data_IF_010924136917
#
_entry.id   IF_010924136917
#
_cell.length_a   1.000
_cell.length_b   1.000
_cell.length_c   1.000
_cell.angle_alpha   90.00
_cell.angle_beta   90.00
_cell.angle_gamma   90.00
#
_symmetry.space_group_name_H-M   'P 1'
#
loop_
_entity.id
_entity.type
_entity.pdbx_description
1 polymer ?
#
# COMPACT_ATOMS: atom_id res chain seq x y z
N UNK A 1 5.94 14.43 8.42
CA UNK A 1 4.74 14.32 8.64
C UNK A 1 4.73 13.53 7.65
N UNK A 2 4.77 12.06 7.58
CA UNK A 2 4.59 10.83 6.44
C UNK A 2 3.39 10.24 6.56
N UNK A 3 2.76 9.70 8.08
CA UNK A 3 1.52 9.05 8.14
C UNK A 3 0.34 9.68 7.21
N UNK A 4 -0.01 11.44 7.11
CA UNK A 4 -0.68 11.59 6.80
C UNK A 4 -0.95 10.60 5.09
N UNK A 5 -0.08 10.76 4.97
CA UNK A 5 -0.06 10.30 3.35
C UNK A 5 -0.45 8.95 3.41
N UNK A 6 0.12 7.98 3.96
CA UNK A 6 -0.06 6.63 3.85
C UNK A 6 -1.44 6.27 4.03
N UNK A 7 -2.32 7.01 5.27
CA UNK A 7 -3.42 7.18 5.33
C UNK A 7 -4.36 7.54 4.45
N UNK A 8 -3.72 8.53 3.57
CA UNK A 8 -4.60 8.88 2.15
C UNK A 8 -4.35 7.60 1.08
N UNK A 9 -3.42 6.90 1.12
CA UNK A 9 -3.82 5.61 0.34
C UNK A 9 -4.03 4.91 0.78
N UNK A 10 -3.85 4.35 1.63
CA UNK A 10 -4.96 2.93 2.28
C UNK A 10 -6.49 3.61 2.40
N UNK A 11 -7.26 4.70 2.29
CA UNK A 11 -8.49 4.93 2.45
C UNK A 11 -8.80 4.99 1.36
N UNK A 12 -7.73 5.34 -0.23
CA UNK A 12 -8.68 6.02 -1.55
C UNK A 12 -8.17 5.17 -1.98
N UNK A 13 -7.48 4.04 -2.17
CA UNK A 13 -6.71 2.72 -3.06
C UNK A 13 -7.86 1.62 -2.53
N UNK A 14 -8.59 0.83 -3.91
CA UNK A 14 -8.97 0.18 -3.67
C UNK A 14 -8.15 -1.42 -3.22
N UNK A 15 -6.99 -1.08 -3.77
CA UNK A 15 -5.71 -2.48 -3.87
C UNK A 15 -5.93 -2.68 -2.24
N UNK A 16 -5.78 -1.69 -1.24
CA UNK A 16 -6.09 -1.83 0.03
C UNK A 16 -7.41 -2.39 0.89
N UNK A 17 -8.10 -2.74 -0.23
CA UNK A 17 -9.24 -3.64 0.17
C UNK A 17 -9.15 -4.80 0.68
N UNK A 18 -8.31 -5.80 -0.22
CA UNK A 18 -8.35 -6.98 0.03
C UNK A 18 -7.19 -6.97 0.69
N UNK A 19 -5.91 -6.03 1.21
CA UNK A 19 -5.70 -6.35 2.09
C UNK A 19 -6.04 -5.99 3.97
N UNK A 20 -7.16 -5.29 3.52
CA UNK A 20 -7.88 -4.81 4.89
C UNK A 20 -9.05 -6.21 5.21
N UNK A 21 -9.04 -6.72 3.94
CA UNK A 21 -10.58 -8.14 4.57
C UNK A 21 -9.24 -8.91 4.55
N UNK A 22 -8.28 -9.07 4.14
CA UNK A 22 -7.48 -10.30 4.75
C UNK A 22 -6.86 -10.18 6.32
N UNK A 23 -7.51 -8.75 6.88
CA UNK A 23 -6.96 -8.49 8.33
C UNK A 23 -5.10 -8.54 8.53
N UNK A 24 -4.39 -7.65 7.54
CA UNK A 24 -3.31 -7.79 7.27
C UNK A 24 -2.87 -6.03 7.24
N UNK A 25 -2.47 -5.82 9.06
CA UNK A 25 -2.70 -4.78 9.34
C UNK A 25 -0.68 -4.55 9.64
N UNK A 26 -0.38 -3.41 8.90
CA UNK A 26 1.44 -3.37 9.00
C UNK A 26 2.03 -3.45 7.78
N UNK A 27 1.32 -4.27 6.91
CA UNK A 27 2.00 -4.64 5.67
C UNK A 27 2.84 -3.38 5.37
N UNK A 28 4.49 -3.71 4.89
CA UNK A 28 4.99 -2.75 4.02
C UNK A 28 4.74 -2.71 2.66
N UNK A 29 4.43 -1.44 2.25
CA UNK A 29 4.00 -1.29 0.78
C UNK A 29 4.92 -0.21 0.24
N UNK A 30 5.39 -0.39 -0.90
CA UNK A 30 6.00 0.56 -2.00
C UNK A 30 5.10 1.50 -2.52
N UNK A 31 5.23 2.74 -2.52
CA UNK A 31 3.83 3.88 -3.18
C UNK A 31 5.00 4.47 -4.29
N UNK A 32 4.66 4.04 -6.17
CA UNK A 32 5.36 5.07 -7.01
C UNK A 32 4.66 5.58 -7.40
N UNK A 33 5.59 6.98 -7.80
CA UNK A 33 4.97 8.39 -8.24
C UNK A 33 3.17 8.52 -7.48
N UNK A 34 3.56 8.86 -5.98
CA UNK A 34 2.59 9.39 -5.60
C UNK A 34 0.84 8.70 -5.60
N UNK A 35 1.41 7.40 -5.55
CA UNK A 35 0.18 6.23 -5.89
C UNK A 35 -0.48 5.98 -7.20
N UNK A 36 0.66 5.70 -8.22
CA UNK A 36 0.46 5.40 -9.48
C UNK A 36 0.72 3.91 -9.31
N UNK A 37 1.14 3.59 -8.65
CA UNK A 37 1.36 2.03 -8.35
C UNK A 37 1.54 1.81 -7.02
N UNK A 38 1.14 0.81 -6.16
CA UNK A 38 1.54 0.18 -4.74
C UNK A 38 1.70 -0.85 -4.71
N UNK A 39 3.04 -1.48 -4.76
CA UNK A 39 3.54 -2.57 -4.62
C UNK A 39 3.42 -3.24 -3.27
N UNK A 40 2.84 -4.38 -2.85
CA UNK A 40 2.63 -4.94 -1.24
C UNK A 40 3.87 -5.91 -1.28
N UNK A 41 4.40 -6.83 -2.07
CA UNK A 41 5.34 -7.74 -1.92
C UNK A 41 6.53 -7.34 -2.66
N UNK A 42 7.41 -7.59 -1.57
CA UNK A 42 9.09 -7.59 -2.34
C UNK A 42 9.52 -8.76 -3.33
N UNK A 43 8.35 -9.92 -3.33
CA UNK A 43 8.41 -10.88 -4.38
C UNK A 43 8.01 -10.24 -5.67
N UNK A 44 6.80 -9.53 -5.49
CA UNK A 44 6.94 -8.81 -6.94
C UNK A 44 7.87 -7.51 -7.60
N UNK A 45 8.28 -7.63 -6.39
CA UNK A 45 9.89 -6.08 -6.62
C UNK A 45 10.95 -7.81 -7.70
N UNK A 46 11.00 -7.96 -9.03
CA UNK A 46 11.98 -8.95 -10.01
C UNK A 46 13.05 -7.66 -9.99
N UNK A 47 14.14 -7.94 -8.62
CA UNK A 47 15.22 -7.66 -8.54
C UNK A 47 16.11 -8.61 -8.89
#
# INVERSE_FOLDING_TARGET
MNLKMFLKYRDNYEVFNEIKEAGKVGLPCIVVNDGEQIIFDYNELEI
#
